data_IF_247624274781
#
_entry.id   IF_247624274781
#
_cell.length_a   1.000
_cell.length_b   1.000
_cell.length_c   1.000
_cell.angle_alpha   90.00
_cell.angle_beta   90.00
_cell.angle_gamma   90.00
#
_symmetry.space_group_name_H-M   'P 1'
#
loop_
_entity.id
_entity.type
_entity.pdbx_description
1 polymer ?
#
# COMPACT_ATOMS: atom_id res chain seq x y z
N UNK A 1 4.96 8.45 12.94
CA UNK A 1 4.20 8.07 12.23
C UNK A 1 3.85 7.05 13.70
N UNK A 2 2.87 6.89 14.55
CA UNK A 2 2.73 5.84 15.75
C UNK A 2 2.29 4.65 14.50
N UNK A 3 2.48 3.75 14.55
CA UNK A 3 2.30 2.02 13.93
C UNK A 3 1.01 2.68 14.12
N UNK A 4 0.20 2.36 12.81
CA UNK A 4 -1.03 1.78 12.68
C UNK A 4 -1.69 0.43 13.22
N UNK A 5 -0.40 -0.78 13.56
CA UNK A 5 -0.64 -2.03 14.23
C UNK A 5 -1.89 -1.52 15.50
N UNK A 6 -1.07 -0.99 16.66
CA UNK A 6 -2.16 -0.63 17.87
C UNK A 6 -3.55 -0.67 17.67
N UNK A 7 -4.25 0.06 16.41
CA UNK A 7 -5.03 0.76 16.20
C UNK A 7 -5.75 -0.63 15.34
N UNK A 8 -5.10 -0.96 14.85
CA UNK A 8 -5.57 -2.30 13.41
C UNK A 8 -5.79 -3.19 14.59
N UNK A 9 -5.21 -3.64 15.31
CA UNK A 9 -5.67 -4.63 16.34
C UNK A 9 -6.50 -4.29 16.89
N UNK A 10 -7.07 -2.71 17.24
CA UNK A 10 -7.91 -2.34 18.70
C UNK A 10 -9.14 -2.47 17.57
N UNK A 11 -9.27 -2.36 16.36
CA UNK A 11 -10.27 -2.05 15.07
C UNK A 11 -10.92 -3.76 15.36
N UNK A 12 -10.05 -4.64 15.17
CA UNK A 12 -10.29 -6.19 15.03
C UNK A 12 -10.63 -6.59 16.13
N UNK A 13 -10.38 -5.67 17.42
CA UNK A 13 -10.66 -6.37 18.90
C UNK A 13 -12.54 -5.78 18.97
N UNK A 14 -12.75 -4.40 18.46
CA UNK A 14 -14.22 -4.31 18.51
C UNK A 14 -14.96 -4.94 17.35
N UNK A 15 -14.41 -5.57 16.70
CA UNK A 15 -15.47 -6.13 15.40
C UNK A 15 -15.55 -7.60 16.02
N UNK A 16 -14.26 -8.05 17.11
CA UNK A 16 -15.04 -9.39 17.54
C UNK A 16 -15.86 -9.14 18.49
N UNK A 17 -15.62 -8.03 19.38
CA UNK A 17 -16.94 -7.87 20.39
C UNK A 17 -17.99 -7.46 19.42
N UNK A 18 -18.39 -6.77 18.81
CA UNK A 18 -19.41 -6.72 18.00
C UNK A 18 -20.33 -7.66 17.77
N UNK A 19 -18.91 -8.89 16.67
CA UNK A 19 -19.53 -10.10 16.54
C UNK A 19 -20.22 -10.85 17.36
N UNK A 20 -19.85 -11.16 18.72
CA UNK A 20 -19.57 -12.18 19.91
C UNK A 20 -20.94 -11.22 20.40
N UNK A 21 -21.25 -9.87 20.88
CA UNK A 21 -21.52 -9.41 21.61
C UNK A 21 -21.20 -9.42 23.09
N UNK A 22 -19.77 -9.63 23.31
CA UNK A 22 -18.99 -9.99 24.79
C UNK A 22 -17.92 -8.69 24.62
N UNK A 23 -17.52 -8.11 26.23
CA UNK A 23 -16.68 -7.06 26.11
C UNK A 23 -15.06 -8.04 26.23
N UNK A 24 -14.17 -7.43 26.19
CA UNK A 24 -13.20 -8.17 26.31
C UNK A 24 -12.66 -7.54 27.88
N UNK A 25 -11.56 -9.02 28.65
CA UNK A 25 -11.20 -8.66 29.96
C UNK A 25 -9.60 -9.58 29.65
N UNK A 26 -9.52 -9.79 30.85
CA UNK A 26 -7.46 -9.96 31.26
C UNK A 26 -7.11 -9.65 29.95
N UNK A 27 -6.77 -8.03 29.42
CA UNK A 27 -5.99 -7.89 28.07
C UNK A 27 -4.42 -7.90 28.83
N UNK A 28 -3.52 -8.41 27.76
CA UNK A 28 -1.87 -8.35 28.09
C UNK A 28 -1.32 -7.84 27.04
N UNK A 29 0.21 -7.58 26.77
CA UNK A 29 0.92 -7.47 25.38
C UNK A 29 2.22 -8.39 25.43
N UNK A 30 2.01 -9.54 25.24
CA UNK A 30 3.44 -10.52 25.33
C UNK A 30 4.40 -9.74 24.24
N UNK A 31 4.31 -9.13 23.27
CA UNK A 31 5.32 -8.02 22.61
C UNK A 31 6.40 -7.53 23.04
N UNK A 32 5.82 -6.95 24.44
CA UNK A 32 6.36 -5.85 24.82
C UNK A 32 6.33 -6.34 26.67
N UNK A 33 6.39 -7.52 26.77
CA UNK A 33 6.28 -8.64 28.13
C UNK A 33 8.13 -9.15 27.61
N UNK A 34 9.14 -8.76 28.18
CA UNK A 34 9.91 -9.39 27.63
C UNK A 34 10.04 -10.85 28.54
N UNK A 35 9.38 -11.09 30.02
CA UNK A 35 9.75 -12.47 30.24
C UNK A 35 8.60 -13.52 29.46
N UNK A 36 7.67 -13.27 28.75
CA UNK A 36 7.69 -14.03 27.50
C UNK A 36 8.79 -14.66 26.63
N UNK A 37 8.48 -15.69 26.17
CA UNK A 37 9.27 -16.00 25.38
C UNK A 37 9.17 -15.87 23.72
N UNK A 38 10.30 -15.20 23.27
CA UNK A 38 10.43 -14.83 22.04
C UNK A 38 9.43 -15.32 20.67
N UNK A 39 9.21 -16.66 20.61
CA UNK A 39 8.56 -17.63 19.62
C UNK A 39 7.21 -17.41 20.43
N UNK A 40 6.65 -16.51 21.64
CA UNK A 40 5.18 -16.80 21.90
C UNK A 40 4.54 -14.65 21.96
N UNK A 41 5.53 -13.88 21.31
CA UNK A 41 5.55 -12.59 21.52
C UNK A 41 4.62 -12.15 20.34
N UNK A 42 2.98 -12.31 20.66
CA UNK A 42 2.63 -11.64 19.54
C UNK A 42 2.02 -10.42 20.53
N UNK A 43 0.95 -9.50 19.54
CA UNK A 43 0.90 -7.96 19.62
C UNK A 43 0.05 -8.23 20.92
N UNK A 44 -1.28 -8.94 21.18
CA UNK A 44 -2.42 -8.46 22.04
C UNK A 44 -3.16 -9.96 22.57
N UNK A 45 -3.07 -10.27 23.70
CA UNK A 45 -3.86 -11.52 24.24
C UNK A 45 -5.21 -11.05 24.99
N UNK A 46 -5.81 -11.36 25.13
CA UNK A 46 -7.30 -11.20 25.87
C UNK A 46 -8.42 -12.00 25.96
N UNK A 47 -9.56 -11.89 26.60
CA UNK A 47 -10.40 -12.67 26.79
C UNK A 47 -11.86 -12.19 25.99
N UNK A 48 -12.45 -12.97 25.59
CA UNK A 48 -14.11 -12.65 24.88
C UNK A 48 -14.70 -13.65 25.83
N UNK A 49 -15.31 -13.28 26.75
CA UNK A 49 -16.44 -14.87 27.34
C UNK A 49 -15.30 -15.87 27.87
N UNK A 50 -15.86 -16.84 28.15
CA UNK A 50 -14.62 -18.08 27.96
C UNK A 50 -13.81 -18.25 26.96
N UNK A 51 -13.68 -17.51 26.24
CA UNK A 51 -12.55 -17.69 24.57
C UNK A 51 -11.60 -16.93 25.25
N UNK A 52 -10.43 -17.04 24.66
CA UNK A 52 -8.79 -16.75 24.55
C UNK A 52 -8.55 -16.14 22.86
N UNK A 53 -8.11 -15.40 22.77
CA UNK A 53 -7.75 -15.07 21.90
C UNK A 53 -6.33 -14.39 21.98
N UNK A 54 -5.37 -14.50 20.94
CA UNK A 54 -4.00 -14.30 20.74
C UNK A 54 -4.12 -13.37 18.91
N UNK A 55 -3.69 -12.01 19.12
CA UNK A 55 -3.87 -11.51 17.75
C UNK A 55 -1.65 -11.15 17.08
N UNK A 56 -1.90 -11.48 16.25
CA UNK A 56 -0.78 -10.86 15.53
C UNK A 56 -0.65 -10.09 14.95
N UNK A 57 0.02 -9.00 14.46
CA UNK A 57 -0.33 -8.08 13.35
C UNK A 57 1.16 -8.40 12.06
N UNK A 58 0.66 -7.96 10.72
CA UNK A 58 2.02 -7.64 10.39
C UNK A 58 1.54 -6.93 8.97
N UNK A 59 2.28 -5.85 8.70
CA UNK A 59 2.33 -5.02 7.63
C UNK A 59 2.83 -5.73 6.44
N UNK A 60 2.16 -5.86 5.07
CA UNK A 60 2.81 -6.45 4.02
C UNK A 60 2.67 -5.02 2.96
N UNK A 61 4.04 -5.39 2.91
CA UNK A 61 4.56 -4.54 1.59
C UNK A 61 5.01 -5.18 0.31
N UNK A 62 4.17 -4.21 -1.07
CA UNK A 62 4.24 -4.70 -2.30
C UNK A 62 5.35 -5.46 -2.49
N UNK A 63 6.58 -5.22 -1.93
CA UNK A 63 8.08 -6.14 -2.07
C UNK A 63 8.89 -5.15 -1.15
N UNK A 64 10.11 -5.89 -1.12
CA UNK A 64 10.89 -5.26 0.22
C UNK A 64 11.53 -3.72 -0.01
N UNK A 65 11.36 -3.30 1.11
CA UNK A 65 11.98 -1.84 1.39
C UNK A 65 11.04 -0.59 0.62
N UNK A 66 9.65 -1.41 0.19
CA UNK A 66 8.64 -0.70 -0.43
C UNK A 66 8.45 1.11 -0.30
N UNK A 67 8.18 1.12 1.10
CA UNK A 67 8.09 1.99 1.90
C UNK A 67 9.39 3.26 2.18
N UNK A 68 10.47 2.27 2.52
CA UNK A 68 11.52 3.23 2.62
C UNK A 68 11.91 3.45 0.63
N UNK A 69 11.26 3.11 -0.24
CA UNK A 69 11.47 3.46 -1.69
C UNK A 69 10.84 4.37 -1.15
N UNK A 70 9.43 4.49 -1.21
CA UNK A 70 8.89 5.66 -1.08
C UNK A 70 8.85 6.91 -0.65
N UNK A 71 9.41 6.79 0.26
CA UNK A 71 10.27 7.52 1.19
C UNK A 71 11.32 8.36 0.88
N UNK A 72 12.06 8.15 0.33
CA UNK A 72 13.35 8.62 -0.63
C UNK A 72 12.63 9.14 -2.24
N UNK A 73 11.82 8.44 -2.67
CA UNK A 73 11.25 8.99 -3.95
C UNK A 73 10.45 9.99 -3.92
N UNK A 74 9.63 9.99 -2.96
CA UNK A 74 9.26 11.31 -2.19
C UNK A 74 9.79 12.96 -1.59
N UNK A 75 10.92 12.65 -1.18
CA UNK A 75 12.07 13.60 -0.75
C UNK A 75 12.92 13.93 -2.17
N UNK A 76 12.69 13.09 -3.17
CA UNK A 76 13.78 12.93 -4.30
C UNK A 76 12.79 13.96 -5.19
N UNK A 77 11.42 13.43 -5.52
CA UNK A 77 10.98 14.06 -6.57
C UNK A 77 10.08 15.06 -6.30
N UNK A 78 9.83 15.29 -4.84
CA UNK A 78 9.18 16.75 -4.33
C UNK A 78 9.82 18.01 -5.05
N UNK A 79 11.11 18.03 -5.08
CA UNK A 79 11.87 19.38 -5.54
C UNK A 79 11.62 18.97 -6.95
N UNK A 80 11.27 18.38 -7.69
CA UNK A 80 11.10 18.46 -9.14
C UNK A 80 9.99 18.65 -9.07
N UNK A 81 8.75 17.99 -8.28
CA UNK A 81 7.34 18.45 -8.38
C UNK A 81 7.25 19.96 -8.15
N UNK A 82 7.46 20.55 -6.70
CA UNK A 82 7.55 21.95 -6.68
C UNK A 82 8.04 22.66 -7.63
N UNK A 83 9.36 22.71 -7.96
CA UNK A 83 9.83 23.16 -9.32
C UNK A 83 9.05 23.53 -10.60
N UNK A 84 8.37 22.72 -10.94
CA UNK A 84 7.64 22.83 -12.18
C UNK A 84 6.51 22.96 -12.03
N UNK A 85 5.90 22.61 -10.95
CA UNK A 85 4.20 23.21 -10.61
C UNK A 85 3.77 24.28 -10.79
N UNK A 86 2.73 24.53 -11.95
CA UNK A 86 2.59 25.78 -12.24
C UNK A 86 2.81 26.94 -13.62
N UNK A 87 4.23 25.69 -13.72
CA UNK A 87 5.67 26.19 -15.15
C UNK A 87 5.06 25.82 -16.16
N UNK A 88 3.91 24.78 -15.98
CA UNK A 88 3.56 23.64 -17.19
C UNK A 88 2.92 24.79 -18.03
N UNK A 89 2.93 24.93 -19.94
CA UNK A 89 2.41 25.32 -21.05
C UNK A 89 0.84 24.78 -20.47
N UNK A 90 -0.03 25.50 -20.47
CA UNK A 90 -1.45 24.99 -20.94
C UNK A 90 -2.01 24.80 -22.44
N UNK A 91 -2.81 24.28 -22.87
CA UNK A 91 -3.81 23.37 -21.99
C UNK A 91 -3.31 21.90 -21.72
N UNK A 92 -3.96 21.57 -20.96
CA UNK A 92 -3.75 19.95 -20.62
C UNK A 92 -2.89 19.53 -19.30
N UNK A 93 -2.99 18.44 -19.37
CA UNK A 93 -2.44 18.06 -17.92
C UNK A 93 -0.92 16.92 -18.17
N UNK A 94 -0.46 17.52 -17.63
CA UNK A 94 1.41 16.50 -17.64
C UNK A 94 1.21 15.70 -16.60
N UNK A 95 1.82 14.43 -17.01
CA UNK A 95 2.67 13.59 -15.63
C UNK A 95 3.49 12.81 -15.90
N UNK A 96 4.40 13.35 -15.10
CA UNK A 96 6.29 12.83 -15.44
C UNK A 96 5.88 11.14 -14.45
N UNK A 97 6.43 10.33 -15.12
CA UNK A 97 6.50 8.73 -14.61
C UNK A 97 7.89 8.24 -14.46
N UNK A 98 7.99 8.21 -13.70
CA UNK A 98 9.33 7.12 -12.83
C UNK A 98 9.27 5.52 -13.01
N UNK A 99 10.25 4.62 -12.81
CA UNK A 99 10.49 3.44 -12.59
C UNK A 99 9.83 3.29 -11.18
N UNK A 100 9.36 2.37 -10.60
CA UNK A 100 9.00 1.95 -9.32
C UNK A 100 9.83 2.14 -8.04
N UNK A 101 11.10 2.06 -8.39
CA UNK A 101 12.30 2.26 -7.89
C UNK A 101 13.56 3.36 -8.34
N UNK A 102 13.25 4.55 -8.61
CA UNK A 102 14.65 5.20 -9.30
C UNK A 102 15.36 5.63 -8.27
N UNK A 103 15.74 5.00 -7.22
CA UNK A 103 16.88 5.23 -5.92
C UNK A 103 17.76 4.14 -5.89
N UNK A 104 17.31 2.89 -6.52
CA UNK A 104 18.01 2.08 -6.77
C UNK A 104 19.40 2.04 -7.09
N UNK A 105 19.80 2.32 -7.91
CA UNK A 105 21.18 2.95 -8.42
C UNK A 105 21.58 4.08 -7.74
N UNK A 106 21.19 4.69 -7.65
CA UNK A 106 21.51 6.27 -7.13
C UNK A 106 21.54 6.77 -5.56
N UNK A 107 21.95 6.72 -4.75
CA UNK A 107 22.51 7.63 -3.74
C UNK A 107 22.98 9.13 -3.01
N UNK A 108 22.23 9.56 -2.38
CA UNK A 108 22.78 11.19 -1.37
C UNK A 108 23.04 11.94 -2.88
N UNK A 109 24.70 12.31 -2.53
CA UNK A 109 24.57 13.67 -4.02
C UNK A 109 24.27 13.12 -5.18
N UNK A 110 24.77 11.94 -5.52
CA UNK A 110 24.20 11.23 -7.07
C UNK A 110 22.88 11.29 -7.41
N UNK A 111 21.97 11.04 -6.42
CA UNK A 111 20.47 11.05 -6.72
C UNK A 111 19.76 12.84 -6.83
N UNK A 112 20.83 13.99 -5.91
CA UNK A 112 20.17 14.90 -6.03
C UNK A 112 20.58 15.40 -7.27
N UNK A 113 22.07 14.82 -7.93
CA UNK A 113 22.33 15.70 -9.19
C UNK A 113 21.52 15.48 -10.45
N UNK A 114 20.75 14.28 -10.85
CA UNK A 114 19.74 14.01 -11.45
C UNK A 114 18.60 15.20 -11.38
N UNK A 115 18.33 16.11 -10.65
CA UNK A 115 16.88 16.78 -10.56
C UNK A 115 16.83 17.61 -11.40
N UNK A 116 18.50 18.46 -12.20
CA UNK A 116 18.37 19.57 -12.63
C UNK A 116 18.44 19.35 -14.17
N UNK A 117 18.68 17.99 -14.67
CA UNK A 117 18.79 17.45 -15.78
C UNK A 117 17.39 17.01 -16.06
N UNK A 118 16.91 16.51 -15.01
CA UNK A 118 15.30 16.01 -15.86
C UNK A 118 14.40 17.14 -15.22
N UNK A 119 14.40 17.97 -14.69
CA UNK A 119 13.36 19.48 -14.60
C UNK A 119 14.09 20.10 -16.15
N UNK A 120 15.10 20.33 -16.46
CA UNK A 120 15.52 20.98 -17.95
C UNK A 120 14.62 20.39 -19.58
N UNK A 121 14.96 18.21 -19.10
CA UNK A 121 14.81 17.87 -20.30
C UNK A 121 12.48 17.98 -20.42
N UNK A 122 11.83 18.27 -18.35
CA UNK A 122 11.00 17.75 -18.56
C UNK A 122 9.94 19.25 -19.48
N UNK A 123 10.99 20.47 -19.39
CA UNK A 123 10.25 22.12 -19.56
C UNK A 123 10.82 22.03 -20.90
N UNK A 124 11.91 21.03 -21.55
CA UNK A 124 11.63 21.26 -23.12
C UNK A 124 10.47 20.04 -23.99
N UNK A 125 10.96 18.90 -23.14
CA UNK A 125 9.35 17.70 -23.45
C UNK A 125 8.15 17.99 -23.40
N UNK A 126 7.89 19.21 -22.69
CA UNK A 126 6.79 20.05 -22.25
C UNK A 126 6.22 20.77 -23.30
N UNK A 127 7.20 22.14 -23.85
CA UNK A 127 6.61 22.70 -24.53
C UNK A 127 6.86 21.72 -26.22
N UNK A 128 7.28 21.33 -26.48
CA UNK A 128 7.44 20.15 -27.48
C UNK A 128 6.09 19.44 -27.86
N UNK A 129 5.41 19.15 -26.43
CA UNK A 129 4.20 18.33 -26.68
C UNK A 129 3.13 19.26 -26.88
N UNK A 130 3.65 20.91 -25.93
CA UNK A 130 2.95 22.24 -26.16
C UNK A 130 2.39 22.29 -27.73
N UNK A 131 3.81 22.11 -28.49
CA UNK A 131 3.67 23.01 -30.03
C UNK A 131 2.83 22.03 -30.97
N UNK A 132 2.58 21.08 -30.16
CA UNK A 132 2.25 20.07 -31.42
C UNK A 132 0.39 20.05 -31.18
N UNK A 133 0.10 20.57 -29.92
CA UNK A 133 -1.50 20.97 -29.96
C UNK A 133 -2.01 21.87 -29.09
N UNK A 134 -1.39 23.31 -29.38
CA UNK A 134 -1.70 23.86 -28.59
C UNK A 134 -3.00 24.68 -27.97
N UNK A 135 -3.77 24.32 -28.73
CA UNK A 135 -5.59 24.51 -28.75
C UNK A 135 -6.57 23.21 -28.69
N UNK A 136 -7.43 23.53 -27.42
CA UNK A 136 -8.39 22.28 -27.45
C UNK A 136 -9.06 22.09 -28.55
N UNK A 137 -8.97 20.99 -29.02
CA UNK A 137 -9.37 20.24 -30.03
C UNK A 137 -11.40 20.50 -29.86
N UNK A 138 -11.93 20.31 -30.72
CA UNK A 138 -13.48 20.34 -30.73
C UNK A 138 -13.50 18.62 -31.13
N UNK A 139 -14.56 18.26 -29.86
CA UNK A 139 -15.36 17.03 -30.22
C UNK A 139 -15.29 16.11 -31.85
N UNK A 140 -15.72 17.39 -32.71
CA UNK A 140 -15.99 16.86 -34.08
C UNK A 140 -15.11 16.71 -34.62
N UNK A 141 -13.32 17.49 -34.47
CA UNK A 141 -12.17 17.22 -34.55
C UNK A 141 -11.37 16.06 -34.60
N UNK A 142 -11.59 15.94 -32.84
CA UNK A 142 -10.81 15.02 -31.94
C UNK A 142 -11.63 14.31 -31.09
N UNK A 143 -12.45 13.40 -31.29
CA UNK A 143 -13.34 12.71 -30.16
C UNK A 143 -12.64 12.35 -29.03
N UNK A 144 -11.26 11.86 -29.17
CA UNK A 144 -10.75 10.74 -28.51
C UNK A 144 -9.66 12.22 -27.43
N UNK A 145 -9.57 13.41 -27.82
CA UNK A 145 -8.93 14.51 -27.39
C UNK A 145 -7.29 14.42 -28.22
N UNK A 146 -6.52 14.75 -27.22
CA UNK A 146 -4.46 14.19 -27.44
C UNK A 146 -3.94 13.95 -26.29
N UNK A 147 -3.17 12.77 -26.88
CA UNK A 147 -2.22 12.16 -26.00
C UNK A 147 -0.71 12.15 -26.07
N UNK A 148 -0.26 12.92 -26.09
CA UNK A 148 1.50 12.72 -26.59
C UNK A 148 2.05 12.36 -25.33
N UNK A 149 3.18 11.88 -25.98
CA UNK A 149 4.56 10.98 -24.88
C UNK A 149 5.72 11.40 -25.74
N UNK A 150 6.26 11.62 -24.11
CA UNK A 150 7.72 12.01 -24.77
C UNK A 150 8.33 10.75 -23.65
N UNK A 151 9.67 10.15 -23.56
CA UNK A 151 10.78 9.28 -23.26
C UNK A 151 12.14 9.81 -23.30
N UNK A 152 12.86 9.54 -22.27
CA UNK A 152 14.37 9.54 -22.09
C UNK A 152 14.87 9.00 -21.19
N UNK A 153 16.46 8.88 -20.99
CA UNK A 153 17.50 8.34 -20.18
C UNK A 153 18.03 9.23 -19.37
N UNK A 154 18.30 9.39 -18.15
CA UNK A 154 18.70 10.03 -17.77
C UNK A 154 19.62 9.72 -16.28
N UNK A 155 20.40 8.93 -16.28
CA UNK A 155 21.36 8.67 -15.04
C UNK A 155 20.85 7.02 -14.99
N UNK A 156 20.50 6.54 -15.99
CA UNK A 156 19.72 5.44 -15.63
C UNK A 156 18.33 5.47 -15.45
N UNK A 157 18.05 5.94 -15.56
CA UNK A 157 16.33 6.33 -15.19
C UNK A 157 15.51 6.35 -16.19
N UNK A 158 14.68 5.69 -16.85
CA UNK A 158 13.71 5.96 -17.68
C UNK A 158 12.68 6.72 -17.34
N UNK A 159 12.20 7.71 -18.06
CA UNK A 159 11.20 8.88 -17.56
C UNK A 159 10.56 8.50 -18.97
N UNK A 160 9.55 8.90 -18.84
CA UNK A 160 8.21 9.36 -19.13
C UNK A 160 7.22 10.36 -19.10
N UNK A 161 7.14 11.57 -19.64
CA UNK A 161 5.80 12.72 -19.53
C UNK A 161 5.33 12.17 -20.87
N UNK A 162 4.02 12.38 -20.32
CA UNK A 162 2.77 12.42 -20.95
C UNK A 162 1.83 14.00 -21.01
N UNK A 163 1.59 14.22 -21.86
CA UNK A 163 0.70 15.33 -21.67
C UNK A 163 -0.99 14.69 -22.36
N UNK A 164 -1.66 14.92 -22.04
CA UNK A 164 -3.53 14.40 -21.97
C UNK A 164 -4.10 15.75 -21.94
N UNK A 165 -4.96 15.83 -22.97
CA UNK A 165 -5.88 16.81 -23.49
C UNK A 165 -6.65 16.22 -23.99
N UNK A 166 -8.43 17.02 -23.42
CA UNK A 166 -9.35 16.46 -24.08
C UNK A 166 -10.51 17.29 -23.78
N UNK A 167 -11.61 17.74 -24.49
CA UNK A 167 -12.32 18.55 -25.19
C UNK A 167 -13.90 18.46 -23.69
N UNK A 168 -13.68 17.93 -23.13
CA UNK A 168 -14.45 17.66 -21.93
C UNK A 168 -14.23 17.81 -20.60
N UNK A 169 -12.50 18.10 -20.66
CA UNK A 169 -12.01 17.72 -19.12
C UNK A 169 -11.89 19.81 -18.99
N UNK A 170 -12.46 20.57 -17.55
CA UNK A 170 -11.83 21.50 -17.46
C UNK A 170 -11.08 22.54 -17.06
N UNK A 171 -10.83 23.48 -17.87
CA UNK A 171 -9.69 24.19 -18.26
C UNK A 171 -8.70 24.43 -16.91
N UNK A 172 -9.56 24.73 -15.57
CA UNK A 172 -8.79 24.79 -14.48
C UNK A 172 -7.23 23.42 -13.80
N UNK A 173 -7.31 22.66 -14.79
CA UNK A 173 -6.33 21.66 -14.74
C UNK A 173 -4.99 21.96 -16.12
N UNK A 174 -5.51 23.31 -16.53
CA UNK A 174 -4.44 23.40 -17.78
C UNK A 174 -3.12 24.20 -17.31
N UNK A 175 -2.19 22.63 -17.61
CA UNK A 175 -0.72 23.38 -17.35
C UNK A 175 -0.53 22.43 -15.76
N UNK A 176 -1.76 21.71 -15.45
CA UNK A 176 -1.54 20.85 -14.22
C UNK A 176 -0.11 19.86 -14.84
N UNK A 177 0.42 20.01 -13.48
CA UNK A 177 1.85 18.86 -13.71
C UNK A 177 1.51 17.94 -11.99
N UNK A 178 1.69 16.72 -12.71
CA UNK A 178 2.34 15.51 -11.56
C UNK A 178 2.81 14.48 -11.57
N UNK A 179 3.25 13.72 -10.82
CA UNK A 179 4.60 12.74 -10.75
C UNK A 179 3.96 11.33 -10.60
N UNK A 180 3.86 10.73 -11.07
CA UNK A 180 3.71 9.07 -10.55
C UNK A 180 5.11 8.26 -10.88
N UNK A 181 5.22 6.89 -9.93
CA UNK A 181 5.50 5.63 -10.23
C UNK A 181 4.76 4.62 -10.95
N UNK A 182 5.22 4.47 -11.84
CA UNK A 182 5.40 3.14 -12.89
C UNK A 182 6.18 1.53 -12.33
N UNK A 183 5.39 0.77 -12.84
CA UNK A 183 5.99 -0.96 -12.68
C UNK A 183 6.14 -1.07 -14.06
N UNK A 184 7.26 -1.15 -14.60
CA UNK A 184 7.98 -1.91 -15.58
C UNK A 184 7.31 -3.11 -15.87
N UNK A 185 7.50 -3.98 -14.47
CA UNK A 185 7.60 -5.61 -14.39
C UNK A 185 6.63 -6.17 -13.92
N UNK A 186 6.72 -7.68 -13.94
CA UNK A 186 5.42 -7.97 -12.94
C UNK A 186 5.85 -8.73 -11.65
N UNK A 187 5.39 -7.92 -10.30
CA UNK A 187 5.41 -7.68 -9.34
C UNK A 187 5.22 -8.96 -8.35
N UNK A 188 4.05 -9.31 -8.95
CA UNK A 188 3.47 -10.67 -8.58
C UNK A 188 4.05 -11.86 -7.25
N UNK A 189 5.25 -12.42 -8.21
CA UNK A 189 6.11 -12.81 -7.53
C UNK A 189 6.78 -12.88 -6.32
N UNK A 190 7.28 -11.07 -6.12
CA UNK A 190 8.15 -10.50 -5.09
C UNK A 190 7.17 -10.29 -4.07
N UNK A 191 5.62 -10.28 -4.25
CA UNK A 191 4.48 -10.09 -3.17
C UNK A 191 4.11 -11.34 -2.52
N UNK A 192 3.97 -12.54 -3.20
CA UNK A 192 4.10 -13.57 -2.91
C UNK A 192 5.30 -14.14 -2.22
N UNK A 193 6.63 -13.63 -2.51
CA UNK A 193 7.63 -14.25 -1.28
C UNK A 193 7.73 -13.63 -0.16
N UNK A 194 6.86 -12.12 -0.03
CA UNK A 194 6.86 -11.29 0.82
C UNK A 194 5.92 -11.43 2.25
N UNK A 195 4.67 -12.04 1.35
CA UNK A 195 3.78 -12.59 2.03
C UNK A 195 3.63 -13.50 2.71
N UNK A 196 4.72 -14.88 1.95
CA UNK A 196 4.94 -15.89 2.65
C UNK A 196 6.13 -16.09 3.77
N UNK A 197 7.29 -15.12 3.84
CA UNK A 197 8.26 -14.89 4.44
C UNK A 197 7.54 -14.08 5.64
N UNK A 198 6.02 -13.37 5.56
CA UNK A 198 5.78 -12.84 6.38
C UNK A 198 4.71 -14.10 7.89
N UNK A 199 4.51 -14.77 6.83
CA UNK A 199 3.66 -15.87 7.25
C UNK A 199 4.59 -16.52 7.87
N UNK A 200 5.79 -17.06 7.06
CA UNK A 200 6.88 -18.06 8.11
C UNK A 200 7.69 -17.35 9.25
N UNK A 201 7.88 -16.40 9.62
CA UNK A 201 7.97 -15.45 10.68
C UNK A 201 6.76 -15.26 11.75
N UNK A 202 5.84 -15.08 11.66
CA UNK A 202 4.46 -14.82 12.48
C UNK A 202 3.73 -15.96 12.98
N UNK A 203 3.63 -17.42 12.12
CA UNK A 203 2.47 -17.66 12.31
C UNK A 203 3.15 -18.75 13.50
N UNK A 204 4.57 -19.48 13.37
CA UNK A 204 4.65 -19.74 14.62
C UNK A 204 4.46 -19.52 16.27
N UNK A 205 4.62 -18.60 16.33
CA UNK A 205 4.31 -17.19 17.41
C UNK A 205 2.57 -17.52 17.59
N UNK A 206 1.68 -17.55 16.62
CA UNK A 206 0.50 -17.56 16.84
C UNK A 206 -0.37 -18.55 16.97
N UNK A 207 0.41 -19.45 16.77
CA UNK A 207 -0.07 -21.17 16.53
C UNK A 207 0.10 -21.54 17.65
N UNK A 208 1.58 -21.32 17.99
CA UNK A 208 2.04 -21.78 19.55
C UNK A 208 1.05 -21.45 20.62
N UNK A 209 0.00 -20.45 20.59
CA UNK A 209 -1.22 -19.96 21.52
C UNK A 209 -2.22 -20.81 20.99
N UNK A 210 -2.14 -20.93 19.69
CA UNK A 210 -3.58 -22.10 18.85
C UNK A 210 -3.39 -23.48 19.98
N UNK A 211 -2.29 -24.18 20.48
CA UNK A 211 -1.84 -25.25 21.11
C UNK A 211 -1.96 -25.29 22.34
N UNK A 212 -2.13 -24.13 22.76
CA UNK A 212 -3.11 -23.98 24.50
C UNK A 212 -4.35 -23.31 24.63
N UNK A 213 -5.07 -23.55 23.58
CA UNK A 213 -6.50 -23.27 22.97
C UNK A 213 -6.86 -22.01 23.12
N UNK A 214 -5.92 -20.74 22.80
CA UNK A 214 -6.61 -19.62 22.56
C UNK A 214 -7.19 -19.65 20.61
N UNK A 215 -7.96 -19.05 20.43
CA UNK A 215 -8.25 -18.47 19.25
C UNK A 215 -7.12 -17.72 19.00
N UNK A 216 -7.04 -17.83 17.60
CA UNK A 216 -5.60 -17.07 16.77
C UNK A 216 -5.90 -15.99 15.67
N UNK A 217 -5.31 -15.18 15.74
CA UNK A 217 -6.28 -14.41 14.60
C UNK A 217 -4.94 -13.52 14.07
N UNK A 218 -4.57 -13.70 12.56
CA UNK A 218 -3.57 -12.95 11.81
C UNK A 218 -4.22 -11.72 11.15
N UNK A 219 -3.04 -10.63 11.46
CA UNK A 219 -4.42 -9.54 10.69
C UNK A 219 -2.97 -8.25 9.85
N UNK A 220 -3.29 -8.53 8.77
CA UNK A 220 -2.21 -8.66 7.43
C UNK A 220 -2.94 -6.71 6.78
N UNK A 221 -2.18 -5.89 7.36
CA UNK A 221 -2.36 -4.69 6.83
C UNK A 221 -1.90 -4.58 5.49
N UNK A 222 -2.44 -3.70 4.63
CA UNK A 222 -1.70 -2.75 3.36
C UNK A 222 -2.54 -1.82 3.55
N UNK A 223 -1.23 -0.32 3.09
CA UNK A 223 -1.57 1.10 2.84
C UNK A 223 -1.08 1.60 1.36
N UNK A 224 -0.90 0.57 0.80
CA UNK A 224 -0.64 0.67 -0.86
C UNK A 224 -2.14 0.89 -1.74
N UNK A 225 -2.31 1.55 -2.45
CA UNK A 225 -3.51 1.93 -3.36
C UNK A 225 -3.42 0.75 -4.85
N UNK A 226 -2.14 0.99 -5.41
CA UNK A 226 -1.61 0.54 -6.69
C UNK A 226 -1.49 -0.34 -6.72
N UNK A 227 -0.33 -1.48 -5.71
CA UNK A 227 0.16 -2.68 -5.88
C UNK A 227 -0.63 -3.40 -4.77
N UNK A 228 -1.37 -3.35 -3.92
CA UNK A 228 -1.92 -4.75 -2.70
C UNK A 228 -3.73 -4.10 -3.01
N UNK A 229 -4.08 -5.05 -2.97
CA UNK A 229 -5.48 -5.60 -2.61
C UNK A 229 -5.71 -6.77 -2.10
N UNK A 230 -7.60 -6.81 -1.23
CA UNK A 230 -7.41 -8.14 -0.54
C UNK A 230 -7.58 -8.95 -1.75
N UNK A 231 -8.48 -9.59 -2.69
CA UNK A 231 -8.18 -10.42 -3.18
C UNK A 231 -6.61 -11.25 -3.53
N UNK A 232 -5.96 -9.99 -4.48
CA UNK A 232 -4.28 -10.76 -4.44
C UNK A 232 -3.59 -11.40 -3.27
N UNK A 233 -3.93 -11.07 -2.12
CA UNK A 233 -3.39 -11.17 -0.50
C UNK A 233 -4.20 -12.41 -0.50
N UNK A 234 -5.48 -12.67 -0.65
CA UNK A 234 -6.29 -13.95 -0.59
C UNK A 234 -5.77 -14.94 -1.30
N UNK A 235 -5.56 -14.63 -2.49
CA UNK A 235 -5.01 -15.37 -3.55
C UNK A 235 -3.88 -16.33 -2.97
N UNK A 236 -2.73 -15.47 -2.56
CA UNK A 236 -1.61 -15.32 -1.78
C UNK A 236 -1.74 -16.74 -0.34
N UNK A 237 -3.05 -16.61 -0.05
CA UNK A 237 -2.86 -17.19 1.38
C UNK A 237 -3.65 -18.90 0.63
N UNK A 238 -4.11 -18.75 -0.40
CA UNK A 238 -4.56 -19.68 -1.24
C UNK A 238 -3.26 -20.85 -1.57
N UNK A 239 -2.56 -20.16 -1.81
CA UNK A 239 -1.46 -20.75 -2.27
C UNK A 239 -0.32 -21.81 -1.55
N UNK A 240 -0.33 -20.86 -0.06
CA UNK A 240 0.01 -21.14 1.22
C UNK A 240 -0.49 -22.53 2.07
N UNK A 241 -1.83 -22.54 1.71
CA UNK A 241 -2.79 -23.56 2.08
C UNK A 241 -2.52 -24.61 0.71
N UNK A 242 -2.34 -24.40 0.03
CA UNK A 242 -2.32 -25.90 -1.44
C UNK A 242 -0.75 -26.21 -0.85
N UNK A 243 0.03 -25.34 -0.43
CA UNK A 243 1.98 -25.83 -0.44
C UNK A 243 1.30 -26.75 1.23
N UNK A 244 0.70 -26.46 2.18
CA UNK A 244 0.32 -27.34 3.60
C UNK A 244 0.75 -25.94 4.62
N UNK A 245 1.09 -25.09 4.24
CA UNK A 245 0.92 -24.16 5.59
C UNK A 245 -0.23 -23.96 6.92
N UNK A 246 0.19 -24.13 7.58
CA UNK A 246 -0.24 -24.06 9.29
C UNK A 246 -1.04 -23.18 9.20
N UNK A 247 -2.65 -23.00 9.22
CA UNK A 247 -3.36 -21.88 9.08
C UNK A 247 -3.56 -21.77 10.88
N UNK A 248 -3.59 -19.71 11.28
CA UNK A 248 -5.06 -19.79 12.33
C UNK A 248 -6.33 -19.62 11.82
N UNK A 249 -7.00 -19.47 13.42
CA UNK A 249 -8.42 -19.85 13.38
C UNK A 249 -8.72 -18.63 12.38
N UNK A 250 -8.22 -17.60 12.25
CA UNK A 250 -8.93 -16.06 11.76
C UNK A 250 -7.70 -15.58 11.15
N UNK A 251 -7.83 -14.74 9.72
CA UNK A 251 -7.10 -13.88 9.02
C UNK A 251 -8.08 -12.78 8.76
N UNK A 252 -7.57 -11.91 8.90
CA UNK A 252 -8.17 -10.67 8.43
C UNK A 252 -7.39 -9.66 7.69
N UNK A 253 -7.84 -9.56 6.60
CA UNK A 253 -6.99 -8.37 5.72
C UNK A 253 -7.49 -6.94 6.05
N UNK A 254 -6.54 -6.13 6.74
CA UNK A 254 -6.78 -4.27 6.84
C UNK A 254 -6.27 -3.53 5.42
N UNK A 255 -7.33 -2.85 4.91
CA UNK A 255 -6.77 -1.85 4.18
C UNK A 255 -6.84 -0.63 4.83
N UNK A 256 -6.26 -0.31 5.12
CA UNK A 256 -5.23 0.99 5.71
C UNK A 256 -5.63 2.32 4.35
N UNK A 257 -5.20 2.36 3.87
CA UNK A 257 -5.27 3.31 2.47
C UNK A 257 -5.39 4.56 2.97
N UNK A 258 -6.89 4.38 3.20
CA UNK A 258 -7.81 5.72 3.36
C UNK A 258 -7.54 6.06 4.51
N UNK A 259 -7.29 7.13 5.29
CA UNK A 259 -7.72 7.78 6.61
C UNK A 259 -8.32 7.48 7.06
N UNK A 260 -9.62 7.09 6.69
CA UNK A 260 -11.37 6.73 7.52
C UNK A 260 -12.26 6.97 6.23
N UNK A 261 -13.18 5.93 6.72
CA UNK A 261 -12.97 4.33 7.44
C UNK A 261 -12.15 3.77 6.93
N UNK A 262 -11.41 2.45 7.74
CA UNK A 262 -11.16 1.43 7.15
C UNK A 262 -11.79 -0.01 6.74
N UNK A 263 -11.20 -0.65 5.81
CA UNK A 263 -12.12 -1.96 5.30
C UNK A 263 -11.12 -2.90 5.98
N UNK A 264 -11.74 -3.92 5.98
CA UNK A 264 -11.38 -5.42 6.75
C UNK A 264 -12.40 -6.39 6.08
N UNK A 265 -11.36 -7.06 5.53
CA UNK A 265 -11.84 -8.35 4.75
C UNK A 265 -11.16 -9.89 5.52
N UNK A 266 -12.43 -10.92 5.58
CA UNK A 266 -11.87 -11.89 6.49
C UNK A 266 -11.72 -13.18 5.62
N UNK A 267 -10.71 -13.36 4.93
CA UNK A 267 -10.31 -14.58 4.16
C UNK A 267 -10.37 -15.56 4.81
N UNK A 268 -10.01 -15.88 5.85
CA UNK A 268 -10.39 -17.14 7.18
C UNK A 268 -10.81 -17.03 8.00
N UNK A 269 -12.21 -17.40 8.48
CA UNK A 269 -13.07 -17.92 9.62
C UNK A 269 -12.96 -19.32 10.45
N UNK A 270 -13.11 -19.55 11.48
CA UNK A 270 -12.86 -20.87 11.82
C UNK A 270 -11.87 -22.09 11.48
N UNK A 271 -10.89 -21.46 10.57
CA UNK A 271 -9.94 -22.40 10.20
C UNK A 271 -10.46 -22.68 8.40
N UNK A 272 -11.53 -22.15 7.91
CA UNK A 272 -12.26 -21.93 6.68
C UNK A 272 -11.64 -21.09 6.01
N UNK A 273 -11.25 -21.44 4.34
CA UNK A 273 -10.91 -20.62 3.58
C UNK A 273 -11.53 -20.16 2.64
N UNK A 274 -11.85 -18.95 2.39
CA UNK A 274 -12.43 -18.25 0.90
C UNK A 274 -12.08 -16.98 0.76
N UNK A 275 -12.27 -16.81 -1.01
CA UNK A 275 -11.81 -15.74 -1.89
C UNK A 275 -13.03 -14.64 -1.85
N UNK A 276 -14.16 -15.52 -1.86
CA UNK A 276 -15.52 -13.92 -1.22
C UNK A 276 -15.46 -13.71 0.03
N UNK A 277 -15.08 -12.69 -0.19
CA UNK A 277 -14.65 -12.06 1.62
C UNK A 277 -16.19 -10.70 1.74
N UNK A 278 -16.98 -10.97 2.74
CA UNK A 278 -17.59 -9.77 2.75
C UNK A 278 -16.43 -8.26 3.03
N UNK A 279 -16.96 -6.99 2.93
CA UNK A 279 -15.97 -5.90 3.52
C UNK A 279 -16.91 -5.74 4.75
N UNK A 280 -16.13 -5.05 5.83
CA UNK A 280 -16.82 -4.90 6.68
C UNK A 280 -15.98 -3.76 6.92
N UNK A 281 -16.79 -2.11 7.60
CA UNK A 281 -16.15 -0.74 7.55
C UNK A 281 -15.87 -0.37 9.23
N UNK A 282 -14.47 -0.45 9.74
CA UNK A 282 -14.29 0.11 11.29
C UNK A 282 -14.00 1.26 10.94
N UNK A 283 -14.16 2.73 12.19
CA UNK A 283 -13.55 3.87 12.16
C UNK A 283 -12.25 3.43 13.13
N UNK A 284 -10.94 3.94 12.33
CA UNK A 284 -9.99 3.74 12.95
C UNK A 284 -9.91 4.55 14.70
N UNK A 285 -9.96 3.74 15.42
CA UNK A 285 -9.67 3.56 16.67
C UNK A 285 -9.13 4.98 17.38
N UNK A 286 -9.73 5.92 17.97
CA UNK A 286 -9.00 6.76 18.77
C UNK A 286 -8.20 6.73 19.93
N UNK A 287 -8.67 5.51 20.72
CA UNK A 287 -8.63 5.01 21.85
C UNK A 287 -8.36 3.56 21.84
N UNK A 288 -6.88 3.10 22.11
CA UNK A 288 -6.38 2.31 22.10
C UNK A 288 -7.13 1.46 23.82
N UNK A 289 -7.65 0.67 23.92
CA UNK A 289 -7.72 0.05 25.29
C UNK A 289 -7.26 -1.08 25.94
N UNK A 290 -6.03 -0.87 25.67
CA UNK A 290 -5.15 -1.61 26.27
C UNK A 290 -3.55 -1.02 26.10
#
# INVERSE_FOLDING_TARGET
>A
MEKNEERVCEAIIRILEQKTAQRRSAITRPEKDYSVHPDRRVEVRFNLGDCRYAIEHTLIEPFTDFLKIGDRFTKFAGEILDTLKGTMPGPGIYQLSFPINPTAEHKGAALAALRQPIIDWVRRAAEELFQECPEVQSRDRRPHGYNGKRQTEIGGLHLILVRSLHWSRSSKYDGFFDIARRIDDNLEAEREARIKTAFTKKLPKLLAWGDEGDVTVLVLEYSDIALTHHVLVAEAIERLIDQGVAMPDQVFIADTTLPRPWDFHQPIIDGAFTIEMERMEAEPPQDIGY
#
